data_IF_295549103155
#
_entry.id   IF_295549103155
#
_cell.length_a   1.000
_cell.length_b   1.000
_cell.length_c   1.000
_cell.angle_alpha   90.00
_cell.angle_beta   90.00
_cell.angle_gamma   90.00
#
_symmetry.space_group_name_H-M   'P 1'
#
loop_
_entity.id
_entity.type
_entity.pdbx_description
1 polymer ?
#
# COMPACT_ATOMS: atom_id res chain seq x y z
N UNK A 1 7.94 -5.68 13.50
CA UNK A 1 6.72 -5.85 13.61
C UNK A 1 6.19 -4.22 13.60
N UNK A 2 6.02 -3.75 12.40
CA UNK A 2 5.18 -2.50 12.33
C UNK A 2 3.71 -2.20 12.58
N UNK A 3 3.47 -1.70 13.66
CA UNK A 3 2.24 -1.15 14.41
C UNK A 3 2.31 0.48 13.73
N UNK A 4 1.33 0.87 13.50
CA UNK A 4 0.93 2.16 13.46
C UNK A 4 0.58 2.78 14.76
N UNK A 5 1.85 2.88 16.10
CA UNK A 5 1.79 3.17 17.21
C UNK A 5 0.43 4.60 17.26
N UNK A 6 -0.22 3.88 18.67
CA UNK A 6 -0.95 5.00 19.23
C UNK A 6 -0.84 6.40 19.32
N UNK A 7 0.62 6.79 19.35
CA UNK A 7 1.58 7.78 19.48
C UNK A 7 1.32 8.37 18.15
N UNK A 8 1.31 7.62 16.75
CA UNK A 8 1.29 8.71 16.01
C UNK A 8 -0.16 9.56 15.57
N UNK A 9 -0.10 10.58 14.55
CA UNK A 9 -1.45 11.36 14.21
C UNK A 9 -2.58 10.55 14.40
N UNK A 10 -3.57 10.78 15.03
CA UNK A 10 -5.24 10.35 14.92
C UNK A 10 -5.60 10.80 13.79
N UNK A 11 -5.07 12.49 13.39
CA UNK A 11 -5.76 12.56 12.24
C UNK A 11 -5.15 12.26 10.96
N UNK A 12 -3.62 11.89 10.86
CA UNK A 12 -3.08 11.38 9.77
C UNK A 12 -3.87 9.85 9.08
N UNK A 13 -4.08 8.90 10.89
CA UNK A 13 -4.95 8.12 10.51
C UNK A 13 -5.84 7.88 9.64
N UNK A 14 -6.68 9.05 10.40
CA UNK A 14 -8.32 9.21 10.22
C UNK A 14 -8.12 9.64 8.33
N UNK A 15 -7.39 10.37 7.85
CA UNK A 15 -7.25 11.41 6.59
C UNK A 15 -6.62 10.09 5.32
N UNK A 16 -5.99 8.73 6.33
CA UNK A 16 -5.57 8.25 5.57
C UNK A 16 -6.62 7.11 5.25
N UNK A 17 -7.35 6.46 6.20
CA UNK A 17 -8.31 5.58 5.85
C UNK A 17 -9.61 6.16 5.58
N UNK A 18 -9.95 8.01 5.55
CA UNK A 18 -10.95 8.50 4.17
C UNK A 18 -9.68 7.98 2.54
N UNK A 19 -8.91 8.70 2.51
CA UNK A 19 -8.60 8.54 1.31
C UNK A 19 -8.36 6.90 0.67
N UNK A 20 -8.13 6.11 1.90
CA UNK A 20 -8.06 4.69 0.99
C UNK A 20 -9.88 4.31 0.51
N UNK A 21 -10.88 5.14 1.28
CA UNK A 21 -12.30 5.32 0.70
C UNK A 21 -12.18 5.58 -0.34
N UNK A 22 -11.92 6.86 -0.21
CA UNK A 22 -11.81 7.49 -1.79
C UNK A 22 -10.75 7.39 -3.09
N UNK A 23 -9.95 6.65 -3.04
CA UNK A 23 -9.02 5.81 -3.78
C UNK A 23 -10.04 5.20 -5.05
N UNK A 24 -9.64 5.07 -6.20
CA UNK A 24 -9.92 5.14 -7.66
C UNK A 24 -9.53 3.87 -7.82
N UNK A 25 -8.43 3.21 -7.33
CA UNK A 25 -7.26 2.19 -7.51
C UNK A 25 -8.03 0.54 -7.29
N UNK A 26 -8.19 0.44 -8.58
CA UNK A 26 -8.97 -0.87 -8.53
C UNK A 26 -8.19 -2.38 -8.25
N UNK A 27 -6.85 -2.22 -7.88
CA UNK A 27 -6.38 -3.10 -7.15
C UNK A 27 -6.04 -2.72 -5.75
N UNK A 28 -6.33 -1.59 -4.87
CA UNK A 28 -7.27 -0.97 -3.28
C UNK A 28 -7.93 -1.74 -3.44
N UNK A 29 -9.08 -1.60 -4.15
CA UNK A 29 -10.86 -1.99 -3.83
C UNK A 29 -10.61 -3.87 -3.67
N UNK A 30 -9.73 -3.79 -4.70
CA UNK A 30 -9.79 -5.89 -4.61
C UNK A 30 -9.36 -6.09 -3.77
N UNK A 31 -8.05 -5.35 -3.04
CA UNK A 31 -7.39 -6.42 -1.43
C UNK A 31 -8.45 -5.75 -0.56
N UNK A 32 -9.61 -4.87 -0.78
CA UNK A 32 -10.04 -4.28 0.55
C UNK A 32 -11.34 -5.47 0.57
N UNK A 33 -11.97 -6.02 -0.75
CA UNK A 33 -13.09 -6.61 -0.72
C UNK A 33 -12.53 -8.19 -0.85
N UNK A 34 -11.33 -8.46 -0.71
CA UNK A 34 -10.34 -10.08 -0.40
C UNK A 34 -10.52 -9.85 1.35
N UNK A 35 -9.39 -8.69 2.25
CA UNK A 35 -9.43 -8.97 3.20
C UNK A 35 -10.66 -8.70 4.02
N UNK A 36 -11.64 -8.04 3.36
CA UNK A 36 -13.38 -7.88 3.92
C UNK A 36 -13.99 -9.41 4.01
N UNK A 37 -13.57 -10.18 3.08
CA UNK A 37 -14.49 -11.61 2.98
C UNK A 37 -13.56 -12.21 4.47
N UNK A 38 -12.17 -12.35 4.81
CA UNK A 38 -11.15 -12.92 5.34
C UNK A 38 -11.48 -12.65 7.26
N UNK A 39 -11.44 -11.23 6.88
CA UNK A 39 -11.00 -10.48 8.31
C UNK A 39 -12.18 -9.67 8.66
N UNK A 40 -13.36 -9.11 8.16
CA UNK A 40 -14.22 -8.32 8.58
C UNK A 40 -14.25 -6.94 7.55
N UNK A 41 -15.26 -5.91 7.64
CA UNK A 41 -14.93 -4.33 7.39
C UNK A 41 -13.95 -3.72 8.11
N UNK A 42 -13.78 -3.22 9.63
CA UNK A 42 -13.35 -2.65 10.18
C UNK A 42 -11.48 -3.26 9.88
N UNK A 43 -11.39 -4.56 9.80
CA UNK A 43 -9.74 -4.51 9.36
C UNK A 43 -9.34 -4.34 8.08
N UNK A 44 -10.63 -4.56 7.13
CA UNK A 44 -10.92 -4.47 5.69
C UNK A 44 -9.94 -2.82 5.46
N UNK A 45 -11.19 -2.17 6.65
CA UNK A 45 -10.33 -0.56 6.06
C UNK A 45 -9.04 -0.42 6.49
N UNK A 46 -8.59 -0.93 7.72
CA UNK A 46 -7.29 -0.22 7.95
C UNK A 46 -6.67 -1.40 7.29
N UNK A 47 -6.69 -2.02 6.66
CA UNK A 47 -5.24 -3.22 5.78
C UNK A 47 -5.53 -1.91 4.77
N UNK A 48 -6.57 -1.41 3.38
CA UNK A 48 -6.11 -1.02 2.55
C UNK A 48 -6.11 0.44 3.02
N UNK A 49 -6.07 1.08 4.35
CA UNK A 49 -5.06 2.18 4.26
C UNK A 49 -3.62 2.14 4.39
N UNK A 50 -3.63 0.82 5.11
CA UNK A 50 -1.83 0.55 5.11
C UNK A 50 -1.71 0.29 3.64
N UNK A 51 -2.39 -0.38 2.93
CA UNK A 51 -1.19 -0.57 1.53
C UNK A 51 -0.81 -0.03 0.92
N UNK A 52 -1.79 1.48 1.04
CA UNK A 52 -2.01 2.81 0.12
C UNK A 52 -0.84 3.28 0.89
N UNK A 53 -0.83 3.44 2.23
CA UNK A 53 0.39 4.55 2.20
C UNK A 53 1.74 3.83 2.28
N UNK A 54 1.93 2.40 2.02
CA UNK A 54 3.27 1.97 1.52
C UNK A 54 3.27 2.29 0.01
N UNK A 55 2.63 2.00 -0.59
CA UNK A 55 2.20 2.80 -2.19
C UNK A 55 2.63 4.04 -2.40
N UNK A 56 1.98 4.90 -1.60
CA UNK A 56 2.92 6.26 -1.78
C UNK A 56 4.22 6.27 -1.35
N UNK A 57 4.56 5.69 -0.23
CA UNK A 57 6.00 5.96 0.66
C UNK A 57 7.14 5.43 -0.06
N UNK A 58 6.89 3.94 -1.12
CA UNK A 58 7.35 3.49 -2.29
C UNK A 58 7.73 4.71 -3.06
N UNK A 59 6.87 5.05 -3.83
CA UNK A 59 6.65 5.87 -4.86
C UNK A 59 7.45 7.33 -4.89
N UNK A 60 7.47 8.06 -3.11
CA UNK A 60 8.08 9.53 -2.52
C UNK A 60 9.23 8.57 -2.45
N UNK A 61 9.36 7.58 -1.67
CA UNK A 61 11.51 7.45 -1.46
C UNK A 61 12.44 6.62 -2.90
N UNK A 62 11.27 6.01 -3.47
CA UNK A 62 12.23 5.76 -5.15
C UNK A 62 12.11 7.12 -6.10
N UNK A 63 11.07 7.79 -5.46
CA UNK A 63 10.75 8.75 -7.00
C UNK A 63 10.20 8.25 -8.12
N UNK A 64 9.59 7.23 -8.04
CA UNK A 64 8.92 6.22 -9.13
C UNK A 64 7.54 7.09 -9.59
N UNK A 65 7.24 6.61 -10.60
CA UNK A 65 5.82 7.70 -11.02
C UNK A 65 4.89 6.00 -11.17
N UNK A 66 4.02 6.86 -10.60
CA UNK A 66 2.02 5.44 -10.25
C UNK A 66 2.65 4.73 -11.81
N UNK A 67 2.76 4.52 -12.93
CA UNK A 67 2.87 3.85 -13.71
C UNK A 67 4.23 2.38 -13.97
N UNK A 68 5.02 3.09 -13.59
CA UNK A 68 5.89 2.32 -12.87
C UNK A 68 6.40 1.29 -12.07
N UNK A 69 5.02 2.06 -10.81
CA UNK A 69 4.94 1.22 -9.75
C UNK A 69 3.70 0.29 -9.99
N UNK A 70 3.12 1.10 -10.77
CA UNK A 70 2.14 -0.22 -11.13
C UNK A 70 2.42 -1.56 -11.93
N UNK A 71 3.50 -1.27 -13.55
CA UNK A 71 4.09 -2.36 -13.42
C UNK A 71 5.40 -2.80 -12.49
N UNK A 72 5.76 -2.74 -11.98
CA UNK A 72 6.67 -3.22 -11.08
C UNK A 72 5.61 -4.10 -9.71
N UNK A 73 4.50 -3.66 -9.70
CA UNK A 73 3.42 -4.10 -8.54
C UNK A 73 2.43 -5.85 -8.93
N UNK A 74 2.80 -5.62 -11.07
CA UNK A 74 2.15 -6.62 -11.62
C UNK A 74 3.52 -8.04 -11.81
N UNK A 75 4.69 -7.70 -11.55
CA UNK A 75 5.24 -8.66 -10.84
C UNK A 75 5.56 -9.31 -9.57
N UNK A 76 4.53 -8.57 -8.71
CA UNK A 76 4.51 -9.93 -7.65
C UNK A 76 5.15 -8.71 -6.29
N UNK A 77 6.17 -8.36 -6.59
CA UNK A 77 6.90 -7.54 -5.34
C UNK A 77 6.65 -6.51 -4.66
N UNK A 78 5.35 -6.40 -4.71
CA UNK A 78 4.61 -5.92 -3.10
C UNK A 78 3.17 -5.99 -2.78
N UNK A 79 2.92 -7.73 -3.45
CA UNK A 79 1.77 -8.07 -3.30
C UNK A 79 2.00 -9.16 -1.70
N UNK A 80 1.77 -8.50 -0.84
CA UNK A 80 0.89 -9.20 0.43
C UNK A 80 2.14 -10.13 1.18
N UNK A 81 3.06 -9.61 1.61
CA UNK A 81 3.99 -10.35 3.03
C UNK A 81 4.31 -8.92 3.07
N UNK A 82 4.49 -8.62 5.34
CA UNK A 82 5.38 -7.43 5.05
C UNK A 82 6.83 -7.72 5.31
N UNK A 83 7.61 -8.25 4.12
CA UNK A 83 8.66 -7.97 3.84
C UNK A 83 8.79 -7.35 2.81
N UNK A 84 9.74 -5.98 3.17
CA UNK A 84 11.02 -5.50 1.78
C UNK A 84 11.88 -5.84 1.76
N UNK A 85 11.66 -7.18 0.99
CA UNK A 85 12.73 -7.70 0.11
C UNK A 85 13.34 -6.79 -0.64
N UNK A 86 14.30 -5.54 -0.02
CA UNK A 86 14.98 -4.65 -1.14
C UNK A 86 16.07 -5.61 -1.86
N UNK A 87 15.57 -6.15 -3.29
CA UNK A 87 16.64 -6.11 -4.44
C UNK A 87 16.45 -5.03 -5.30
N UNK A 88 16.73 -3.77 -5.69
CA UNK A 88 17.23 -2.79 -6.81
C UNK A 88 17.71 -4.19 -7.95
N UNK A 89 16.38 -4.35 -8.73
CA UNK A 89 16.55 -5.12 -10.19
C UNK A 89 17.53 -3.81 -10.87
N UNK A 90 18.87 -3.86 -11.28
CA UNK A 90 19.88 -3.25 -11.80
C UNK A 90 19.59 -3.63 -13.15
N UNK A 91 19.01 -2.80 -13.75
CA UNK A 91 19.25 -2.90 -15.07
C UNK A 91 18.73 -1.97 -15.88
N UNK A 92 18.78 -0.57 -16.91
CA UNK A 92 18.79 -0.48 -17.76
C UNK A 92 19.57 0.51 -18.71
N UNK A 93 20.35 0.65 -18.58
CA UNK A 93 21.54 1.71 -19.57
C UNK A 93 21.38 2.95 -19.61
N UNK A 94 22.62 3.74 -19.50
CA UNK A 94 23.48 4.38 -20.47
C UNK A 94 25.16 3.89 -20.59
#
# INVERSE_FOLDING_TARGET
MGSISKRGSRLARYLLGQAAQASRDKKIRKFYSEVSRRRGRPKAKVAAARKLLINCYVMLRDNISYEEFTRRGEVGLYEGSGEVTGKPAQSLKV
#
